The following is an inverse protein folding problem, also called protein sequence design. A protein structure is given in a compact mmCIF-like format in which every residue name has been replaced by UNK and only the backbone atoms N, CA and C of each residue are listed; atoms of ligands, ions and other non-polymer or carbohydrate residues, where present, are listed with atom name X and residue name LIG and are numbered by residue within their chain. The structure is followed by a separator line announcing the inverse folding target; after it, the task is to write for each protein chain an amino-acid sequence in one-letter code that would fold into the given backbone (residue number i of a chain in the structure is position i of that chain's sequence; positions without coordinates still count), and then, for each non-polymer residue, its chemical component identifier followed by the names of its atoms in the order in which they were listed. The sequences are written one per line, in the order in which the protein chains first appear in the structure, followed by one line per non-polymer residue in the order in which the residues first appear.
data_IF_221406514913
#
_entry.id   IF_221406514913
#
_cell.length_a   1.000
_cell.length_b   1.000
_cell.length_c   1.000
_cell.angle_alpha   90.00
_cell.angle_beta   90.00
_cell.angle_gamma   90.00
#
_symmetry.space_group_name_H-M   'P 1'
#
loop_
_entity.id
_entity.type
_entity.pdbx_description
1 polymer ?
#
# COMPACT_ATOMS: atom_id res chain seq x y z
N UNK A 1 -36.08 19.01 0.80
CA UNK A 1 -35.16 19.37 0.51
C UNK A 1 -34.79 18.46 0.85
N UNK A 2 -34.78 17.06 0.58
CA UNK A 2 -34.15 15.83 1.21
C UNK A 2 -33.98 14.90 -0.13
N UNK A 3 -32.21 15.20 0.03
CA UNK A 3 -31.67 14.85 -1.30
C UNK A 3 -31.65 13.27 -0.72
N UNK A 4 -32.10 12.47 -1.38
CA UNK A 4 -31.41 10.92 -1.82
C UNK A 4 -31.10 10.20 0.10
N UNK A 5 -31.90 9.19 0.59
CA UNK A 5 -32.11 8.26 1.11
C UNK A 5 -31.00 6.95 0.42
N UNK A 6 -29.69 6.99 0.00
CA UNK A 6 -28.81 5.95 -0.27
C UNK A 6 -28.47 5.42 1.51
N UNK A 7 -28.14 4.41 1.65
CA UNK A 7 -27.81 3.96 3.57
C UNK A 7 -25.86 3.75 2.22
N UNK A 8 -25.21 5.12 2.35
CA UNK A 8 -23.99 4.93 1.60
C UNK A 8 -22.71 4.35 2.93
N UNK A 9 -23.26 4.53 4.16
CA UNK A 9 -23.24 4.10 5.46
C UNK A 9 -22.14 3.14 5.80
N UNK A 10 -22.67 2.00 5.31
CA UNK A 10 -22.01 0.48 5.49
C UNK A 10 -20.69 0.40 4.54
N UNK A 11 -20.93 0.74 3.33
CA UNK A 11 -19.67 0.69 2.10
C UNK A 11 -18.50 1.23 2.12
N UNK A 12 -18.78 3.06 2.63
CA UNK A 12 -17.87 3.58 3.03
C UNK A 12 -16.93 3.49 4.49
N UNK A 13 -18.19 2.76 5.65
CA UNK A 13 -16.86 2.00 6.48
C UNK A 13 -16.08 0.47 6.16
N UNK A 14 -16.61 -0.22 5.39
CA UNK A 14 -15.79 -1.32 5.11
C UNK A 14 -14.71 -1.28 4.65
N UNK A 15 -15.03 0.04 3.42
CA UNK A 15 -13.66 0.56 2.30
C UNK A 15 -12.72 1.09 3.37
N UNK A 16 -12.77 1.85 4.04
CA UNK A 16 -12.41 2.67 4.86
C UNK A 16 -11.65 2.18 6.05
N UNK A 17 -12.20 0.55 6.81
CA UNK A 17 -11.39 -0.18 7.61
C UNK A 17 -10.61 -0.25 6.55
N UNK A 18 -10.48 -0.92 5.78
CA UNK A 18 -9.37 -1.96 4.77
C UNK A 18 -8.36 -0.86 4.95
N UNK A 19 -8.89 0.04 3.95
CA UNK A 19 -7.57 1.37 3.94
C UNK A 19 -6.81 1.60 5.18
N UNK A 20 -7.79 1.55 6.33
CA UNK A 20 -6.77 2.01 7.65
C UNK A 20 -6.44 0.95 8.17
N UNK A 21 -6.48 -0.19 8.05
CA UNK A 21 -5.70 -1.38 8.38
C UNK A 21 -4.65 -1.77 7.27
N UNK A 22 -4.45 -1.25 6.67
CA UNK A 22 -3.55 -1.36 5.10
C UNK A 22 -2.24 -0.23 5.78
N UNK A 23 -2.46 1.41 5.61
CA UNK A 23 -2.35 1.56 6.43
C UNK A 23 -1.36 2.14 7.71
N UNK A 24 -1.64 1.09 9.08
CA UNK A 24 -1.49 1.34 9.79
C UNK A 24 0.00 1.16 9.47
N UNK A 25 0.72 2.43 10.86
CA UNK A 25 2.44 2.10 10.74
C UNK A 25 2.75 2.93 9.40
N UNK A 26 1.98 3.26 8.40
CA UNK A 26 2.02 3.94 7.18
C UNK A 26 1.36 5.07 7.06
N UNK A 27 1.00 6.03 8.16
CA UNK A 27 0.23 7.06 7.61
C UNK A 27 1.10 8.54 6.95
N UNK A 28 2.33 8.95 7.04
CA UNK A 28 2.56 9.72 6.27
C UNK A 28 2.80 9.77 4.47
N UNK A 29 2.90 10.99 4.37
CA UNK A 29 2.47 11.06 3.23
C UNK A 29 3.95 9.91 2.10
N UNK A 30 4.98 9.76 2.70
CA UNK A 30 6.18 9.13 2.16
C UNK A 30 5.58 7.80 2.19
N UNK A 31 5.24 6.99 3.36
CA UNK A 31 4.38 6.19 3.90
C UNK A 31 3.63 5.23 2.78
N UNK A 32 2.47 6.30 2.65
CA UNK A 32 1.21 5.98 1.40
C UNK A 32 2.21 5.84 0.28
N UNK A 33 2.97 6.79 -0.14
CA UNK A 33 3.89 6.89 -1.92
C UNK A 33 4.63 5.24 -1.49
N UNK A 34 5.36 5.05 -0.51
CA UNK A 34 6.05 3.32 -0.75
C UNK A 34 5.29 2.78 -0.77
N UNK A 35 3.67 2.55 0.10
CA UNK A 35 2.85 1.67 -0.20
C UNK A 35 2.52 1.65 -1.84
N UNK A 36 2.49 2.55 -2.45
CA UNK A 36 1.56 2.32 -3.71
C UNK A 36 3.15 2.40 -4.56
N UNK A 37 4.00 2.46 -4.64
CA UNK A 37 5.41 2.00 -5.18
C UNK A 37 5.54 0.54 -5.14
N UNK A 38 5.84 -0.28 -4.10
CA UNK A 38 5.49 -1.69 -3.82
C UNK A 38 4.54 -2.05 -4.15
N UNK A 39 3.17 -1.92 -4.28
CA UNK A 39 2.14 -2.30 -4.92
C UNK A 39 2.07 -2.21 -6.49
N UNK A 40 2.46 -1.08 -6.93
CA UNK A 40 3.42 -1.23 -8.03
C UNK A 40 3.96 -2.07 -8.53
N UNK A 41 4.93 -2.35 -8.08
CA UNK A 41 6.27 -3.10 -8.46
C UNK A 41 5.74 -4.82 -8.27
N UNK A 42 4.84 -4.93 -7.42
CA UNK A 42 4.65 -6.26 -7.57
C UNK A 42 3.38 -6.56 -8.42
N UNK A 43 2.61 -6.00 -8.42
CA UNK A 43 1.48 -5.73 -9.84
C UNK A 43 1.49 -5.82 -10.88
N UNK A 44 2.58 -4.58 -11.46
CA UNK A 44 2.86 -4.32 -12.69
C UNK A 44 4.13 -4.33 -12.99
N UNK A 45 5.49 -4.88 -12.34
CA UNK A 45 6.68 -5.17 -12.80
C UNK A 45 6.59 -7.03 -12.44
N UNK A 46 5.78 -7.62 -11.60
CA UNK A 46 5.64 -8.67 -11.21
C UNK A 46 7.15 -8.79 -10.61
N UNK A 47 7.90 -7.78 -9.10
CA UNK A 47 8.81 -7.96 -8.95
C UNK A 47 8.10 -9.29 -8.30
N UNK A 48 9.18 -10.51 -8.13
CA UNK A 48 8.89 -11.50 -7.52
C UNK A 48 9.86 -12.07 -5.92
N UNK A 49 10.29 -11.19 -5.33
CA UNK A 49 11.09 -11.04 -4.38
C UNK A 49 11.43 -9.84 -3.30
N UNK A 50 11.86 -9.59 -2.42
CA UNK A 50 11.95 -8.56 -1.39
C UNK A 50 12.88 -7.70 -2.15
N UNK A 51 14.34 -8.35 -2.91
CA UNK A 51 15.44 -7.83 -2.99
C UNK A 51 15.20 -7.03 -5.22
N UNK A 52 13.89 -7.73 -5.68
CA UNK A 52 13.49 -7.24 -6.91
C UNK A 52 12.81 -5.81 -6.39
N UNK A 53 12.04 -5.33 -5.36
CA UNK A 53 11.10 -4.91 -4.61
C UNK A 53 11.99 -3.75 -3.75
N UNK A 54 13.33 -3.96 -3.78
CA UNK A 54 14.15 -3.29 -2.65
C UNK A 54 14.80 -2.52 -4.55
N UNK A 55 15.46 -3.07 -5.16
CA UNK A 55 16.07 -2.59 -6.11
C UNK A 55 14.96 -1.44 -7.13
N UNK A 56 13.29 -1.92 -7.76
CA UNK A 56 12.63 -1.08 -8.09
C UNK A 56 12.25 0.25 -7.61
N UNK A 57 11.89 -0.06 -5.62
CA UNK A 57 12.21 1.55 -5.27
C UNK A 57 12.95 2.21 -5.38
N UNK A 58 14.61 1.28 -5.31
CA UNK A 58 15.51 2.55 -5.23
C UNK A 58 16.26 3.47 -6.42
N UNK A 59 15.60 2.30 -7.77
CA UNK A 59 15.57 2.67 -9.17
C UNK A 59 14.37 3.76 -9.60
N UNK A 60 13.78 4.39 -9.26
CA UNK A 60 12.35 5.19 -9.35
C UNK A 60 13.08 6.46 -9.48
N UNK A 61 13.51 7.00 -8.52
CA UNK A 61 14.61 8.58 -8.61
C UNK A 61 15.45 9.04 -6.57
N UNK A 62 16.45 9.35 -6.97
CA UNK A 62 17.07 9.58 -5.84
C UNK A 62 16.39 9.92 -4.66
N UNK A 63 15.53 10.69 -4.56
CA UNK A 63 14.37 10.85 -3.54
C UNK A 63 13.70 9.41 -2.44
N UNK A 64 13.44 8.64 -3.39
CA UNK A 64 12.83 7.13 -3.58
C UNK A 64 14.21 5.94 -2.89
N UNK A 65 15.47 6.56 -3.37
CA UNK A 65 16.79 6.07 -2.07
C UNK A 65 16.64 6.29 -1.05
N UNK A 66 16.57 7.36 -0.26
CA UNK A 66 16.52 7.46 1.17
C UNK A 66 15.63 6.68 1.98
N UNK A 67 14.61 5.95 1.22
CA UNK A 67 13.92 4.65 2.08
C UNK A 67 14.58 3.62 2.30
N UNK A 68 14.30 3.25 3.75
CA UNK A 68 16.00 1.61 4.25
C UNK A 68 14.49 0.59 3.67
N UNK A 69 16.25 -0.40 3.03
CA UNK A 69 16.05 -1.24 2.53
C UNK A 69 14.60 -2.29 4.04
N UNK A 70 14.87 -1.78 5.08
CA UNK A 70 14.35 -2.33 6.09
C UNK A 70 12.68 -1.88 6.03
N UNK A 71 12.36 -0.74 6.21
CA UNK A 71 11.04 -0.25 5.77
C UNK A 71 10.44 -0.64 4.28
N UNK A 72 10.81 -0.79 3.25
CA UNK A 72 10.48 -1.58 1.95
C UNK A 72 10.24 -2.90 2.33
N UNK A 73 10.95 -3.99 2.64
CA UNK A 73 10.37 -5.20 3.52
C UNK A 73 9.43 -5.31 4.51
N UNK A 74 9.25 -3.93 5.50
CA UNK A 74 7.63 -4.11 6.22
C UNK A 74 6.74 -3.96 5.30
N UNK A 75 7.35 -2.91 4.04
CA UNK A 75 5.61 -2.59 3.39
C UNK A 75 5.40 -3.53 2.32
N UNK A 76 6.24 -4.43 1.73
CA UNK A 76 6.34 -5.71 0.88
C UNK A 76 5.25 -6.58 1.98
N UNK A 77 5.43 -6.82 2.86
CA UNK A 77 5.37 -7.78 3.70
C UNK A 77 3.23 -7.45 4.30
N UNK A 78 3.38 -6.29 4.49
CA UNK A 78 1.85 -5.26 4.84
C UNK A 78 1.29 -5.47 3.61
N UNK A 79 1.34 -5.41 2.28
CA UNK A 79 0.93 -5.94 1.30
C UNK A 79 0.55 -7.24 0.80
N UNK A 80 1.33 -8.02 1.41
CA UNK A 80 1.29 -9.95 1.32
C UNK A 80 0.33 -9.95 2.03
N UNK A 81 0.38 -10.09 3.19
CA UNK A 81 -0.80 -10.03 4.02
C UNK A 81 -2.51 -9.76 3.81
N UNK A 82 -2.65 -8.21 2.82
CA UNK A 82 -3.54 -8.13 2.78
C UNK A 82 -4.29 -9.25 1.59
N UNK A 83 -3.16 -9.63 0.89
CA UNK A 83 -3.68 -10.65 -0.63
C UNK A 83 -3.88 -11.32 -0.21
N UNK A 84 -3.68 -12.25 1.72
CA UNK A 84 -4.07 -13.17 1.68
C UNK A 84 -5.90 -13.15 2.66
N UNK A 85 -5.93 -11.83 2.32
CA UNK A 85 -7.47 -11.71 3.13
C UNK A 85 -8.73 -11.53 2.13
N UNK A 86 -8.22 -12.33 1.09
CA UNK A 86 -9.15 -12.21 -0.41
C UNK A 86 -9.40 -13.80 -0.47
N UNK A 87 -9.09 -14.36 0.35
CA UNK A 87 -9.70 -15.98 0.70
C UNK A 87 -10.95 -16.39 0.73
#
# INVERSE_FOLDING_TARGET
MDWIGVSYAPIVGRAFEKVSRLVDGFESPQDLELLATVHWLNKYEQARNTDQVIEGVHSWNTRKQQLTTRKIAIAEKVLGNQHCLSA
#
